data_IF_598145885380
#
_entry.id   IF_598145885380
#
_cell.length_a   1.000
_cell.length_b   1.000
_cell.length_c   1.000
_cell.angle_alpha   90.00
_cell.angle_beta   90.00
_cell.angle_gamma   90.00
#
_symmetry.space_group_name_H-M   'P 1'
#
loop_
_entity.id
_entity.type
_entity.pdbx_description
1 polymer ?
#
# COMPACT_ATOMS: atom_id res chain seq x y z
N UNK A 1 9.69 -25.09 3.08
CA UNK A 1 8.42 -24.44 3.69
C UNK A 1 8.46 -22.75 3.61
N UNK A 2 8.18 -21.91 2.67
CA UNK A 2 8.35 -20.21 2.68
C UNK A 2 7.02 -19.77 4.05
N UNK A 3 7.24 -19.98 4.79
CA UNK A 3 6.08 -19.11 5.37
C UNK A 3 6.04 -17.73 5.32
N UNK A 4 4.74 -17.22 5.15
CA UNK A 4 4.21 -15.89 5.09
C UNK A 4 4.89 -15.26 4.35
N UNK A 5 4.84 -15.22 2.90
CA UNK A 5 5.53 -14.32 2.00
C UNK A 5 4.49 -13.80 1.34
N UNK A 6 4.49 -12.49 0.57
CA UNK A 6 3.26 -11.82 -0.45
C UNK A 6 4.39 -11.51 -1.63
N UNK A 7 4.39 -13.12 -2.26
CA UNK A 7 5.07 -13.03 -3.88
C UNK A 7 4.04 -11.60 -4.56
N UNK A 8 5.19 -11.52 -5.61
CA UNK A 8 4.99 -10.23 -6.25
C UNK A 8 3.41 -10.67 -7.52
N UNK A 9 4.11 -11.76 -8.26
CA UNK A 9 3.01 -12.81 -8.69
C UNK A 9 1.58 -12.73 -7.87
N UNK A 10 1.82 -12.82 -6.94
CA UNK A 10 0.25 -13.39 -6.21
C UNK A 10 -0.48 -12.01 -6.00
N UNK A 11 0.44 -10.76 -5.64
CA UNK A 11 -0.05 -9.69 -5.45
C UNK A 11 -0.32 -8.45 -6.33
N UNK A 12 -0.08 -8.92 -7.77
CA UNK A 12 -1.13 -8.94 -9.25
C UNK A 12 -2.05 -9.46 -9.06
N UNK A 13 -2.14 -10.59 -9.58
CA UNK A 13 -3.30 -11.37 -9.36
C UNK A 13 -3.84 -10.69 -8.97
N UNK A 14 -4.00 -10.57 -7.32
CA UNK A 14 -4.83 -10.17 -6.38
C UNK A 14 -5.51 -8.62 -6.50
N UNK A 15 -4.65 -8.29 -7.29
CA UNK A 15 -5.10 -6.68 -7.89
C UNK A 15 -5.93 -6.52 -9.00
N UNK A 16 -5.83 -7.37 -10.01
CA UNK A 16 -6.26 -7.36 -10.55
C UNK A 16 -8.06 -8.16 -10.71
N UNK A 17 -7.80 -9.24 -9.54
CA UNK A 17 -8.99 -9.55 -9.35
C UNK A 17 -9.78 -8.82 -8.30
N UNK A 18 -9.84 -7.96 -8.21
CA UNK A 18 -9.91 -6.94 -6.98
C UNK A 18 -10.87 -5.65 -8.25
N UNK A 19 -9.95 -5.82 -9.06
CA UNK A 19 -10.52 -4.81 -10.64
C UNK A 19 -11.44 -5.77 -11.02
N UNK A 20 -11.40 -6.42 -11.69
CA UNK A 20 -12.23 -7.82 -12.13
C UNK A 20 -13.36 -7.51 -10.98
N UNK A 21 -13.99 -7.62 -9.47
CA UNK A 21 -14.70 -7.70 -8.79
C UNK A 21 -15.36 -6.30 -8.50
N UNK A 22 -14.96 -5.72 -9.30
CA UNK A 22 -15.21 -3.72 -9.54
C UNK A 22 -15.17 -3.05 -7.79
N UNK A 23 -14.28 -3.19 -6.71
CA UNK A 23 -14.47 -3.00 -5.73
C UNK A 23 -13.87 -1.67 -6.45
N UNK A 24 -14.54 -0.92 -4.58
CA UNK A 24 -13.68 1.14 -5.08
C UNK A 24 -12.77 0.89 -4.25
N UNK A 25 -11.89 0.27 -3.15
CA UNK A 25 -10.95 0.45 -2.94
C UNK A 25 -10.43 -0.65 -2.41
N UNK A 26 -8.77 -0.78 -3.31
CA UNK A 26 -7.85 -1.38 -2.64
C UNK A 26 -6.91 -0.78 -1.25
N UNK A 27 -7.01 -1.58 -0.64
CA UNK A 27 -6.29 -1.31 0.69
C UNK A 27 -4.87 -2.59 1.40
N UNK A 28 -3.60 -2.05 0.73
CA UNK A 28 -2.68 -2.84 1.03
C UNK A 28 -1.75 -2.58 1.71
N UNK A 29 -1.40 -3.37 3.04
CA UNK A 29 -0.43 -2.86 4.08
C UNK A 29 1.00 -3.47 3.57
N UNK A 30 1.39 -3.52 2.67
CA UNK A 30 2.29 -4.30 1.76
C UNK A 30 3.22 -2.92 1.33
N UNK A 31 4.54 -3.76 0.85
CA UNK A 31 5.46 -2.58 0.47
C UNK A 31 6.87 -3.33 -0.34
N UNK A 32 7.78 -2.62 -0.73
CA UNK A 32 8.88 -3.51 -1.57
C UNK A 32 10.22 -2.73 -1.58
N UNK A 33 10.88 -2.72 -2.15
CA UNK A 33 12.33 -2.65 -2.86
C UNK A 33 11.48 -1.12 -4.09
N UNK A 34 11.94 0.06 -3.63
CA UNK A 34 11.79 0.98 -4.94
C UNK A 34 12.17 1.05 -5.93
N UNK A 35 11.68 0.70 -7.19
CA UNK A 35 11.99 0.95 -8.36
C UNK A 35 10.85 2.07 -9.15
N UNK A 36 11.97 2.10 -10.45
CA UNK A 36 10.88 2.51 -11.47
C UNK A 36 9.98 2.47 -11.65
N UNK A 37 8.57 3.18 -12.05
CA UNK A 37 6.90 2.92 -11.77
C UNK A 37 6.98 1.89 -12.92
N UNK A 38 7.92 1.72 -13.77
CA UNK A 38 7.36 0.55 -15.13
C UNK A 38 8.06 -0.35 -14.66
N UNK A 39 9.06 -0.50 -13.97
CA UNK A 39 9.92 -1.73 -13.27
C UNK A 39 8.65 -2.40 -12.28
N UNK A 40 7.78 -1.88 -11.54
CA UNK A 40 7.27 -2.32 -10.34
C UNK A 40 5.66 -2.61 -10.97
N UNK A 41 5.93 -4.11 -10.56
CA UNK A 41 4.15 -4.14 -10.65
C UNK A 41 3.13 -4.14 -10.24
N UNK A 42 3.29 -3.83 -9.05
CA UNK A 42 2.44 -2.74 -7.59
C UNK A 42 2.31 -1.60 -8.55
N UNK A 43 2.83 -1.02 -8.90
CA UNK A 43 2.83 0.16 -9.50
C UNK A 43 1.97 0.47 -10.63
N UNK A 44 2.54 -0.77 -11.81
CA UNK A 44 1.72 -1.13 -12.93
C UNK A 44 0.14 -0.90 -12.93
N UNK A 45 -0.01 -1.95 -12.01
CA UNK A 45 -1.34 -2.65 -11.61
C UNK A 45 -1.82 -1.80 -10.93
N UNK A 46 -1.96 -0.75 -10.37
CA UNK A 46 -2.08 0.27 -9.82
C UNK A 46 -2.54 1.23 -10.07
N UNK A 47 -1.77 1.44 -11.70
CA UNK A 47 -2.47 2.62 -12.63
C UNK A 47 -3.32 2.32 -13.21
N UNK A 48 -3.13 0.41 -13.49
CA UNK A 48 -4.98 -0.15 -14.19
C UNK A 48 -5.95 0.11 -12.90
N UNK A 49 -5.55 0.00 -11.43
CA UNK A 49 -6.57 0.27 -11.17
C UNK A 49 -7.19 1.60 -10.96
N UNK A 50 -6.49 2.48 -10.58
CA UNK A 50 -7.03 3.88 -10.25
C UNK A 50 -7.29 4.68 -12.35
N UNK A 51 -7.14 3.96 -12.97
CA UNK A 51 -8.01 4.31 -14.33
C UNK A 51 -8.91 3.82 -14.38
N UNK A 52 -9.73 2.95 -13.61
CA UNK A 52 -10.87 2.34 -13.49
C UNK A 52 -11.79 3.01 -12.54
N UNK A 53 -11.52 4.35 -11.64
CA UNK A 53 -11.80 4.69 -10.98
C UNK A 53 -11.74 4.42 -9.25
N UNK A 54 -10.80 2.94 -9.32
CA UNK A 54 -10.45 2.06 -7.58
C UNK A 54 -9.38 3.27 -7.29
N UNK A 55 -9.85 3.19 -5.87
CA UNK A 55 -8.74 4.02 -5.16
C UNK A 55 -7.76 3.04 -4.61
N UNK A 56 -5.87 3.01 -4.41
CA UNK A 56 -5.16 2.26 -4.20
C UNK A 56 -4.75 2.81 -2.71
N UNK A 57 -4.59 2.13 -1.23
CA UNK A 57 -4.01 2.98 -0.78
C UNK A 57 -2.79 1.93 -0.30
N UNK A 58 -2.05 2.48 0.23
CA UNK A 58 -0.39 1.52 0.71
C UNK A 58 0.21 1.93 1.84
N UNK A 59 1.26 1.41 2.33
CA UNK A 59 1.90 1.67 3.64
C UNK A 59 3.39 2.81 2.90
N UNK A 60 3.64 3.40 3.69
CA UNK A 60 5.12 4.34 3.17
C UNK A 60 6.07 2.95 3.57
N UNK A 61 5.73 2.18 4.20
CA UNK A 61 7.00 1.20 4.84
C UNK A 61 7.58 1.85 6.19
N UNK A 62 7.97 0.80 6.83
CA UNK A 62 8.62 1.10 8.53
C UNK A 62 10.06 0.99 8.30
N UNK A 63 10.74 0.85 7.44
CA UNK A 63 12.53 1.21 7.39
C UNK A 63 12.76 2.43 8.17
N UNK A 64 14.06 2.39 8.49
CA UNK A 64 14.43 3.32 9.84
C UNK A 64 14.38 5.20 9.31
N UNK A 65 14.30 6.23 10.02
CA UNK A 65 13.78 7.04 9.87
C UNK A 65 14.99 8.01 9.21
N UNK A 66 15.84 6.98 8.41
CA UNK A 66 16.52 8.30 7.79
C UNK A 66 15.63 8.65 5.81
N UNK A 67 16.34 9.80 5.34
CA UNK A 67 15.45 10.18 4.32
C UNK A 67 15.28 9.26 3.27
N UNK A 68 14.56 9.27 2.59
CA UNK A 68 14.61 8.53 1.28
C UNK A 68 14.16 6.67 1.41
N UNK A 69 13.65 6.39 2.71
CA UNK A 69 13.06 5.06 3.21
C UNK A 69 11.78 4.76 2.66
N UNK A 70 10.86 6.01 2.40
CA UNK A 70 9.48 5.68 1.63
C UNK A 70 9.41 4.93 0.41
N UNK A 71 8.32 3.70 -0.11
CA UNK A 71 7.99 2.76 -0.14
C UNK A 71 6.84 3.54 -1.20
N UNK A 72 6.23 2.27 -2.41
CA UNK A 72 5.02 2.80 -2.61
C UNK A 72 5.01 4.15 -3.27
N UNK A 73 5.67 4.52 -3.90
CA UNK A 73 6.15 6.26 -4.08
C UNK A 73 5.08 6.79 -5.89
N UNK A 74 4.08 5.54 -6.38
CA UNK A 74 3.62 5.97 -7.22
C UNK A 74 2.81 7.27 -6.98
N UNK A 75 2.73 8.46 -7.73
CA UNK A 75 1.53 9.37 -7.77
C UNK A 75 -0.09 9.04 -8.10
N UNK A 76 0.18 7.97 -8.28
CA UNK A 76 -2.05 7.12 -7.73
C UNK A 76 -2.00 6.51 -7.41
N UNK A 77 -1.03 6.17 -5.96
CA UNK A 77 -1.40 4.96 -5.21
C UNK A 77 -1.57 6.13 -3.70
N UNK A 78 -2.05 6.21 -2.69
CA UNK A 78 -2.40 6.81 -1.44
C UNK A 78 -1.13 6.35 -0.55
N UNK A 79 0.05 6.75 -0.50
CA UNK A 79 1.18 6.38 0.43
C UNK A 79 0.34 7.15 1.59
N UNK A 80 0.45 5.80 2.92
CA UNK A 80 0.33 6.53 4.35
C UNK A 80 1.30 5.70 5.31
N UNK A 81 1.70 6.88 5.73
CA UNK A 81 2.81 7.42 6.92
C UNK A 81 1.89 6.88 8.12
N UNK A 82 3.30 5.84 9.30
CA UNK A 82 2.46 5.78 10.95
C UNK A 82 2.47 6.90 11.47
N UNK A 83 1.56 7.54 12.74
CA UNK A 83 1.89 8.52 13.43
C UNK A 83 0.81 7.72 15.11
N UNK A 84 1.45 7.77 15.60
CA UNK A 84 0.78 7.91 17.50
C UNK A 84 -0.44 8.34 17.95
N UNK A 85 -1.06 7.50 18.51
CA UNK A 85 -2.38 8.16 19.35
C UNK A 85 -2.06 8.34 20.49
N UNK A 86 -3.04 9.53 21.28
CA UNK A 86 -2.90 9.32 22.33
C UNK A 86 -4.13 9.08 22.45
N UNK A 87 -3.95 7.74 24.03
CA UNK A 87 -4.90 7.35 24.51
C UNK A 87 -5.70 7.96 25.67
N UNK A 88 -6.47 8.31 25.78
CA UNK A 88 -7.63 9.34 26.18
C UNK A 88 -8.18 7.97 27.58
N UNK A 89 -7.30 7.75 28.11
CA UNK A 89 -7.82 7.77 29.96
C UNK A 89 -8.22 9.01 31.01
N UNK A 90 -7.66 10.24 30.19
CA UNK A 90 -7.55 11.25 31.45
C UNK A 90 -8.86 11.97 30.75
N UNK A 91 -9.72 11.79 30.43
CA UNK A 91 -11.09 12.41 30.08
C UNK A 91 -12.43 12.01 30.58
N UNK A 92 -11.87 10.99 31.02
CA UNK A 92 -13.43 10.16 31.55
C UNK A 92 -13.19 10.42 33.39
N UNK A 93 -12.48 11.11 33.92
CA UNK A 93 -12.02 11.24 35.17
C UNK A 93 -12.82 12.49 35.89
N UNK A 94 -13.53 13.53 34.84
CA UNK A 94 -14.62 14.83 35.55
C UNK A 94 -16.01 13.95 35.02
#
# INVERSE_FOLDING_TARGET
MAEGQCFEADILAAIDEAIHDGVYVISMSLGGTVKDYFQNGISIRSFHAARKGIVVVCSAGNARPTPQTTENLSPFIFTVATSTMIAHSSILSR
#
